data_IF_188720275839
#
_entry.id   IF_188720275839
#
_cell.length_a   1.000
_cell.length_b   1.000
_cell.length_c   1.000
_cell.angle_alpha   90.00
_cell.angle_beta   90.00
_cell.angle_gamma   90.00
#
_symmetry.space_group_name_H-M   'P 1'
#
loop_
_entity.id
_entity.type
_entity.pdbx_description
1 polymer ?
#
# COMPACT_ATOMS: atom_id res chain seq x y z
N UNK A 1 -13.53 -45.12 -30.04
CA UNK A 1 -13.41 -46.44 -30.03
C UNK A 1 -12.12 -46.60 -28.27
N UNK A 2 -12.32 -46.52 -27.41
CA UNK A 2 -11.49 -47.58 -26.54
C UNK A 2 -10.80 -46.67 -25.59
N UNK A 3 -10.16 -46.59 -24.42
CA UNK A 3 -11.26 -47.26 -23.29
C UNK A 3 -10.30 -46.80 -21.51
N UNK A 4 -11.26 -46.29 -20.77
CA UNK A 4 -10.94 -45.82 -19.48
C UNK A 4 -9.88 -46.81 -18.87
N UNK A 5 -8.94 -46.59 -18.14
CA UNK A 5 -8.34 -47.33 -16.77
C UNK A 5 -8.92 -46.21 -15.45
N UNK A 6 -9.71 -46.44 -14.76
CA UNK A 6 -9.20 -45.96 -12.98
C UNK A 6 -9.09 -47.28 -12.29
N UNK A 7 -7.58 -46.61 -11.51
CA UNK A 7 -7.31 -47.19 -10.37
C UNK A 7 -7.36 -46.59 -9.00
N UNK A 8 -9.05 -47.22 -8.25
CA UNK A 8 -8.45 -47.17 -6.67
C UNK A 8 -7.91 -47.66 -6.01
N UNK A 9 -7.14 -47.28 -4.90
CA UNK A 9 -6.42 -47.90 -3.65
C UNK A 9 -6.92 -47.65 -2.14
N UNK A 10 -7.44 -48.35 -1.83
CA UNK A 10 -7.89 -48.21 -0.50
C UNK A 10 -7.24 -48.06 0.76
N UNK A 11 -7.35 -47.47 1.62
CA UNK A 11 -7.09 -47.67 3.30
C UNK A 11 -6.45 -48.61 4.17
N UNK A 12 -5.73 -48.41 4.84
CA UNK A 12 -5.65 -49.32 5.81
C UNK A 12 -5.19 -48.41 7.37
N UNK A 13 -5.94 -48.63 8.58
CA UNK A 13 -6.22 -48.02 9.44
C UNK A 13 -4.80 -49.19 10.23
N UNK A 14 -4.12 -48.89 11.19
CA UNK A 14 -3.74 -49.12 12.31
C UNK A 14 -3.60 -48.56 13.73
N UNK A 15 -4.60 -48.92 14.23
CA UNK A 15 -4.48 -48.67 15.92
C UNK A 15 -3.55 -49.74 16.93
N UNK A 16 -2.52 -48.83 17.25
CA UNK A 16 -2.20 -49.33 19.09
C UNK A 16 -2.34 -48.70 20.14
N UNK A 17 -3.22 -49.49 20.73
CA UNK A 17 -3.53 -49.27 22.26
C UNK A 17 -2.08 -49.90 22.77
N UNK A 18 -1.31 -49.44 24.13
CA UNK A 18 -0.96 -49.76 25.02
C UNK A 18 -1.32 -49.67 26.34
N UNK A 19 -2.07 -50.48 27.10
CA UNK A 19 -2.52 -50.59 28.27
C UNK A 19 -1.72 -51.30 29.50
N UNK A 20 -0.78 -50.32 30.32
CA UNK A 20 0.11 -50.98 31.21
C UNK A 20 0.00 -51.07 32.23
N UNK A 21 -0.38 -51.63 33.05
CA UNK A 21 -1.03 -51.63 34.57
C UNK A 21 0.27 -50.85 36.08
N UNK A 22 -0.93 -50.31 37.18
CA UNK A 22 -0.06 -50.16 38.20
C UNK A 22 0.56 -51.31 38.92
N UNK A 23 1.33 -50.88 40.17
CA UNK A 23 1.85 -51.53 41.30
C UNK A 23 2.25 -50.80 42.25
N UNK A 24 1.74 -50.28 43.38
CA UNK A 24 1.96 -49.57 44.48
C UNK A 24 2.91 -50.46 45.24
N UNK A 25 3.71 -49.04 45.88
CA UNK A 25 4.19 -49.69 47.32
C UNK A 25 4.23 -48.43 47.62
N UNK A 26 4.21 -48.31 49.06
CA UNK A 26 4.38 -47.22 50.07
C UNK A 26 5.63 -46.43 50.46
N UNK A 27 6.60 -45.44 50.71
CA UNK A 27 6.40 -44.86 51.84
C UNK A 27 6.96 -43.69 52.54
N UNK A 28 5.79 -42.65 53.02
CA UNK A 28 6.38 -41.33 53.97
C UNK A 28 7.97 -40.76 53.88
N UNK A 29 7.38 -39.25 53.56
CA UNK A 29 8.69 -38.23 53.92
C UNK A 29 7.37 -36.91 53.58
N UNK A 30 6.96 -36.26 54.37
CA UNK A 30 6.63 -34.67 54.40
C UNK A 30 7.72 -33.99 53.79
N UNK A 31 7.44 -32.99 52.88
CA UNK A 31 7.52 -31.42 53.16
C UNK A 31 6.14 -30.81 52.01
N UNK A 32 6.17 -30.31 52.79
CA UNK A 32 5.11 -28.79 51.96
C UNK A 32 5.38 -28.01 51.24
N UNK A 33 5.76 -28.49 50.03
CA UNK A 33 5.52 -27.08 48.98
C UNK A 33 5.14 -26.63 48.31
N UNK A 34 4.05 -25.42 48.78
CA UNK A 34 2.68 -24.88 48.10
C UNK A 34 3.05 -24.51 46.79
N UNK A 35 2.46 -25.55 45.54
CA UNK A 35 2.31 -25.16 44.17
C UNK A 35 1.31 -24.10 44.33
N UNK A 36 1.33 -22.77 44.10
CA UNK A 36 0.61 -22.23 43.67
C UNK A 36 -0.07 -22.36 42.11
N UNK A 37 -1.33 -22.37 41.78
CA UNK A 37 -1.78 -22.46 40.14
C UNK A 37 -1.17 -21.23 39.65
N UNK A 38 -0.27 -21.33 38.60
CA UNK A 38 0.20 -20.75 37.15
C UNK A 38 -0.95 -19.88 36.77
N UNK A 39 -1.73 -18.92 37.41
CA UNK A 39 -2.70 -18.09 36.18
C UNK A 39 -2.23 -18.18 35.07
N UNK A 40 -2.59 -18.51 34.34
CA UNK A 40 -2.27 -18.11 32.87
C UNK A 40 -3.55 -17.20 32.18
N UNK A 41 -3.42 -16.07 33.00
CA UNK A 41 -3.86 -14.37 32.28
C UNK A 41 -3.03 -14.40 31.36
N UNK A 42 -3.71 -14.55 30.14
CA UNK A 42 -3.73 -13.71 28.98
C UNK A 42 -3.73 -12.02 29.44
N UNK A 43 -2.58 -11.83 29.86
CA UNK A 43 -3.07 -10.08 29.13
C UNK A 43 -2.73 -9.58 27.89
N UNK A 44 -4.60 -9.32 27.99
CA UNK A 44 -4.17 -8.50 26.63
C UNK A 44 -2.96 -7.28 26.58
N UNK A 45 -2.07 -7.23 25.82
CA UNK A 45 -0.62 -6.86 25.75
C UNK A 45 -1.07 -5.15 25.02
N UNK A 46 -1.28 -4.36 26.81
CA UNK A 46 -1.93 -3.17 26.38
C UNK A 46 -0.33 -2.46 25.70
N UNK A 47 -0.98 -2.00 24.42
CA UNK A 47 0.55 -0.81 24.09
C UNK A 47 0.94 -0.49 24.90
N UNK A 48 2.37 -0.59 25.11
CA UNK A 48 3.74 0.01 25.77
C UNK A 48 4.54 1.19 25.05
N UNK A 49 3.99 2.25 25.15
CA UNK A 49 4.57 3.55 24.51
C UNK A 49 5.90 3.88 24.67
N UNK A 50 7.16 3.00 26.08
CA UNK A 50 7.97 2.78 25.98
C UNK A 50 9.01 2.12 24.86
N UNK A 51 8.46 1.73 24.12
CA UNK A 51 8.98 0.54 23.12
C UNK A 51 9.48 1.48 21.80
N UNK A 52 10.39 1.24 21.48
CA UNK A 52 10.78 1.90 19.93
C UNK A 52 10.27 2.03 18.72
N UNK A 53 9.49 2.87 17.92
CA UNK A 53 9.27 3.16 17.11
C UNK A 53 9.75 2.13 15.84
N UNK A 54 9.14 1.46 15.32
CA UNK A 54 9.36 0.48 13.41
C UNK A 54 9.25 1.14 12.72
N UNK A 55 10.05 2.27 12.06
CA UNK A 55 9.76 3.42 11.01
C UNK A 55 9.06 2.16 9.87
N UNK A 56 8.67 1.98 8.70
CA UNK A 56 8.58 1.60 7.76
C UNK A 56 8.23 2.41 6.36
N UNK A 57 9.44 2.47 5.82
CA UNK A 57 9.52 3.51 4.06
C UNK A 57 8.82 2.73 3.08
N UNK A 58 9.33 3.55 2.48
CA UNK A 58 9.00 2.57 1.10
C UNK A 58 10.24 2.56 -0.17
N UNK A 59 10.53 1.68 -1.02
CA UNK A 59 11.64 1.75 -1.96
C UNK A 59 11.88 3.24 -2.63
N UNK A 60 13.57 3.54 -2.64
CA UNK A 60 13.57 4.73 -3.43
C UNK A 60 12.76 4.92 -4.53
N UNK A 61 12.84 3.94 -5.44
CA UNK A 61 11.62 4.12 -6.61
C UNK A 61 10.13 4.23 -6.79
N UNK A 62 9.98 4.47 -5.03
CA UNK A 62 8.30 4.56 -4.79
C UNK A 62 7.82 6.15 -5.09
N UNK A 63 7.12 6.69 -6.04
CA UNK A 63 6.24 7.88 -5.99
C UNK A 63 5.50 8.24 -4.17
N UNK A 64 5.35 7.06 -3.73
CA UNK A 64 4.62 7.76 -2.40
C UNK A 64 5.56 8.13 -1.43
N UNK A 65 6.60 7.74 -1.67
CA UNK A 65 7.93 7.88 -0.68
C UNK A 65 8.25 9.49 -1.04
N UNK A 66 8.51 9.49 -2.29
CA UNK A 66 8.80 10.99 -2.78
C UNK A 66 7.44 11.98 -2.19
N UNK A 67 6.29 11.66 -2.89
CA UNK A 67 5.30 12.34 -2.16
C UNK A 67 5.03 12.95 -0.93
N UNK A 68 5.99 11.65 0.22
CA UNK A 68 5.53 11.93 1.53
C UNK A 68 7.16 12.78 2.03
N UNK A 69 7.97 12.32 1.46
CA UNK A 69 9.08 13.24 1.61
C UNK A 69 9.05 14.68 1.65
N UNK A 70 8.49 14.99 0.42
CA UNK A 70 8.48 16.19 -0.17
C UNK A 70 7.42 16.68 0.65
N UNK A 71 6.16 16.57 0.99
CA UNK A 71 5.09 17.03 1.69
C UNK A 71 5.15 17.49 3.44
N UNK A 72 6.04 16.75 3.87
CA UNK A 72 6.30 16.81 5.19
C UNK A 72 8.03 17.25 5.24
N UNK A 73 8.93 17.61 4.43
CA UNK A 73 9.76 18.29 4.80
C UNK A 73 10.59 17.48 5.34
N UNK A 74 11.05 16.21 4.74
CA UNK A 74 11.89 14.79 4.98
C UNK A 74 13.38 15.11 4.24
N UNK A 75 12.63 15.82 3.37
CA UNK A 75 13.68 16.08 1.99
C UNK A 75 14.41 17.75 2.25
N UNK A 76 15.61 17.63 2.13
CA UNK A 76 16.71 18.59 2.88
C UNK A 76 17.73 19.32 1.35
N UNK A 77 18.02 20.11 1.08
CA UNK A 77 18.75 20.91 0.24
C UNK A 77 20.60 20.22 1.14
N UNK A 78 21.24 19.93 0.54
CA UNK A 78 23.01 19.63 1.09
C UNK A 78 23.94 21.08 0.32
N UNK A 79 24.82 20.81 0.95
CA UNK A 79 25.69 22.05 0.58
C UNK A 79 26.07 22.10 -0.78
N UNK A 80 25.42 21.22 -2.14
CA UNK A 80 26.13 21.36 -3.56
C UNK A 80 24.39 21.99 -4.33
N UNK A 81 23.27 21.81 -3.57
CA UNK A 81 21.91 22.00 -3.93
C UNK A 81 21.22 21.00 -4.13
N UNK A 82 21.48 19.67 -3.68
CA UNK A 82 20.70 18.37 -4.27
C UNK A 82 20.46 18.31 -3.09
N UNK A 83 18.98 17.36 -3.26
CA UNK A 83 17.62 17.15 -2.40
C UNK A 83 17.58 15.84 -2.08
N UNK A 84 17.92 16.15 -0.37
CA UNK A 84 18.49 14.57 -0.13
C UNK A 84 17.65 14.33 1.07
N UNK A 85 17.02 13.12 0.73
CA UNK A 85 15.78 12.34 1.44
C UNK A 85 16.68 11.78 3.15
N UNK A 86 16.27 12.50 3.82
CA UNK A 86 16.71 11.81 5.39
C UNK A 86 16.01 11.48 6.03
N UNK A 87 15.29 10.59 5.58
CA UNK A 87 14.54 9.09 5.84
C UNK A 87 15.79 8.19 6.75
N UNK A 88 15.03 8.01 8.36
CA UNK A 88 16.57 7.26 9.10
C UNK A 88 16.95 5.87 8.42
N UNK A 89 18.01 5.66 8.42
CA UNK A 89 18.65 4.12 7.89
C UNK A 89 18.40 3.26 8.96
N UNK A 90 17.81 3.54 9.51
CA UNK A 90 17.41 2.29 11.03
C UNK A 90 15.53 1.63 9.82
N UNK A 91 15.05 2.53 9.13
CA UNK A 91 13.63 2.36 8.87
C UNK A 91 13.62 0.67 7.74
N UNK A 92 12.83 0.20 7.66
CA UNK A 92 12.28 -0.85 7.66
C UNK A 92 11.77 -0.68 5.77
N UNK A 93 12.51 -1.03 4.44
CA UNK A 93 12.04 -0.79 3.48
C UNK A 93 11.13 -1.84 3.14
N UNK A 94 9.93 -1.25 2.62
CA UNK A 94 8.91 -2.05 1.97
C UNK A 94 8.83 -1.68 0.37
N UNK A 95 8.61 -2.77 -0.18
CA UNK A 95 8.69 -2.81 -1.37
C UNK A 95 7.40 -2.45 -2.45
N UNK A 96 6.52 -2.08 -1.83
CA UNK A 96 5.19 -2.23 -1.96
C UNK A 96 4.08 -1.63 -0.96
N UNK A 97 3.15 -0.80 -1.82
CA UNK A 97 1.77 -0.64 -0.29
C UNK A 97 1.59 -1.78 0.09
N UNK A 98 1.08 -3.05 -0.11
CA UNK A 98 0.70 -4.25 0.55
C UNK A 98 1.54 -4.64 1.49
N UNK A 99 2.96 -4.57 1.21
CA UNK A 99 4.35 -5.08 2.37
C UNK A 99 4.26 -3.90 3.03
N UNK A 100 3.95 -2.67 3.00
CA UNK A 100 4.16 -1.73 4.23
C UNK A 100 2.67 -2.31 5.18
N UNK A 101 1.23 -2.42 4.63
CA UNK A 101 0.40 -2.80 5.28
C UNK A 101 0.56 -3.92 6.17
N UNK A 102 1.37 -5.06 5.72
CA UNK A 102 1.58 -6.64 6.35
C UNK A 102 2.07 -6.24 7.02
N UNK A 103 3.46 -5.34 7.23
CA UNK A 103 4.52 -5.29 7.98
C UNK A 103 4.04 -4.21 9.55
N UNK A 104 2.88 -3.35 8.83
CA UNK A 104 2.47 -2.23 10.35
C UNK A 104 1.77 -3.32 10.70
N UNK A 105 0.91 -4.18 10.07
CA UNK A 105 -0.16 -5.10 11.09
C UNK A 105 0.52 -6.09 12.19
N UNK A 106 1.75 -6.33 11.42
CA UNK A 106 2.50 -7.13 11.84
C UNK A 106 3.13 -6.53 13.48
N UNK A 107 3.30 -5.00 13.74
CA UNK A 107 4.12 -4.76 14.97
C UNK A 107 3.43 -3.72 15.34
N UNK A 108 2.77 -3.73 16.81
CA UNK A 108 2.07 -2.81 17.68
C UNK A 108 2.93 -1.56 17.41
N UNK A 109 3.84 -1.58 17.26
CA UNK A 109 4.97 -0.54 17.44
C UNK A 109 5.41 0.19 16.06
N UNK A 110 4.90 -0.39 14.87
CA UNK A 110 5.03 -0.15 13.55
C UNK A 110 4.78 1.38 13.34
N UNK A 111 4.92 1.81 12.14
CA UNK A 111 3.83 3.31 11.66
C UNK A 111 4.96 3.40 10.29
N UNK A 112 3.88 3.68 9.77
CA UNK A 112 4.12 3.86 8.12
C UNK A 112 3.32 4.61 6.95
N UNK A 113 3.19 4.84 6.05
CA UNK A 113 2.38 5.72 5.51
C UNK A 113 2.04 4.96 4.04
N UNK A 114 0.77 4.85 3.27
CA UNK A 114 0.17 3.89 2.09
C UNK A 114 -0.74 5.39 1.91
N UNK A 115 -1.04 4.80 0.65
CA UNK A 115 -2.22 5.41 -0.61
C UNK A 115 -3.79 5.44 0.35
N UNK A 116 -4.22 6.36 0.34
CA UNK A 116 -6.02 6.54 1.39
C UNK A 116 -6.60 5.21 0.32
N UNK A 117 -7.07 5.09 -0.53
CA UNK A 117 -7.16 4.37 -1.05
C UNK A 117 -7.07 2.89 -1.18
N UNK A 118 -6.21 2.65 -0.68
CA UNK A 118 -5.43 1.05 -0.30
C UNK A 118 -5.58 1.33 1.70
N UNK A 119 -6.04 1.47 2.13
CA UNK A 119 -6.30 1.81 3.23
C UNK A 119 -7.90 0.76 3.76
N UNK A 120 -7.09 -0.32 4.95
CA UNK A 120 -8.75 -1.32 4.85
C UNK A 120 -8.40 -1.43 6.51
N UNK A 121 -9.12 -2.23 7.25
CA UNK A 121 -9.28 -3.06 8.71
C UNK A 121 -7.57 -3.31 8.52
N UNK A 122 -6.95 -3.83 8.34
CA UNK A 122 -5.64 -4.30 8.80
C UNK A 122 -5.00 -3.43 9.23
N UNK A 123 -5.08 -2.52 9.50
CA UNK A 123 -3.50 -1.10 9.59
C UNK A 123 -5.02 0.05 10.15
N UNK A 124 -4.80 0.95 11.15
CA UNK A 124 -5.26 2.17 11.24
C UNK A 124 -4.70 3.19 11.24
N UNK A 125 -5.33 4.54 10.34
CA UNK A 125 -5.40 5.78 9.68
C UNK A 125 -4.82 6.50 11.30
N UNK A 126 -3.98 7.42 11.80
CA UNK A 126 -3.52 8.18 12.59
C UNK A 126 -4.33 9.96 11.83
N UNK A 127 -5.21 10.74 12.61
CA UNK A 127 -5.80 12.16 11.93
C UNK A 127 -4.33 12.75 11.89
N UNK A 128 -3.68 13.30 11.50
CA UNK A 128 -2.49 13.91 11.67
C UNK A 128 -3.22 15.87 11.48
N UNK A 129 -2.51 16.38 12.87
CA UNK A 129 -3.31 17.40 13.47
C UNK A 129 -4.46 17.98 13.57
N UNK A 130 -5.04 16.73 13.76
CA UNK A 130 -6.57 16.78 14.23
C UNK A 130 -7.56 16.45 13.12
N UNK A 131 -6.86 16.09 11.73
CA UNK A 131 -7.90 16.15 10.70
C UNK A 131 -7.77 14.76 9.77
N UNK A 132 -8.76 14.28 9.80
CA UNK A 132 -8.41 12.97 9.40
C UNK A 132 -8.12 12.97 7.67
N UNK A 133 -7.42 11.86 7.54
CA UNK A 133 -7.46 11.33 5.87
C UNK A 133 -8.71 10.67 5.10
N UNK A 134 -9.23 11.37 4.82
CA UNK A 134 -11.03 11.49 4.35
C UNK A 134 -10.66 12.19 2.97
N UNK A 135 -11.56 11.69 1.85
CA UNK A 135 -11.79 12.44 0.55
C UNK A 135 -12.21 13.65 0.75
N UNK A 136 -13.42 14.16 1.35
CA UNK A 136 -13.97 15.26 1.57
C UNK A 136 -12.30 16.43 2.02
N UNK A 137 -11.81 15.80 3.45
CA UNK A 137 -10.68 16.93 3.77
C UNK A 137 -9.70 16.64 2.60
N UNK A 138 -9.62 15.90 1.83
CA UNK A 138 -8.35 16.38 0.69
C UNK A 138 -8.92 16.94 -0.14
N UNK A 139 -10.50 17.20 -0.89
CA UNK A 139 -10.97 17.83 -1.49
C UNK A 139 -11.07 19.71 -1.24
N UNK A 140 -11.49 19.57 0.26
CA UNK A 140 -11.67 21.03 0.83
C UNK A 140 -10.21 21.41 1.30
N UNK A 141 -8.70 20.66 1.24
CA UNK A 141 -7.49 21.11 1.36
C UNK A 141 -7.30 21.29 2.96
N UNK A 142 -7.94 20.56 3.94
CA UNK A 142 -7.90 20.50 4.90
C UNK A 142 -6.91 19.15 6.04
N UNK A 143 -6.64 18.47 5.21
CA UNK A 143 -5.98 17.37 4.92
C UNK A 143 -4.54 16.98 3.75
N UNK A 144 -3.69 18.10 4.73
CA UNK A 144 -2.31 18.42 3.56
C UNK A 144 -1.46 16.93 2.97
N UNK A 145 -1.60 16.03 3.39
CA UNK A 145 -0.49 15.18 2.92
C UNK A 145 -1.43 14.23 1.48
N UNK A 146 -1.37 14.79 0.69
CA UNK A 146 -2.07 14.71 -0.86
C UNK A 146 -1.28 14.45 -2.14
N UNK A 147 -1.75 13.51 -3.30
CA UNK A 147 -0.60 13.60 -4.57
C UNK A 147 -1.50 13.55 -5.53
N UNK A 148 -0.77 13.49 -6.81
CA UNK A 148 -1.38 13.45 -7.97
C UNK A 148 -0.84 11.77 -8.34
N UNK A 149 -1.89 11.29 -8.93
CA UNK A 149 -2.29 9.84 -9.94
C UNK A 149 -1.86 10.35 -11.02
N UNK A 150 -0.46 10.33 -11.83
CA UNK A 150 -0.33 10.07 -12.94
C UNK A 150 -0.15 9.12 -13.69
N UNK A 151 -0.93 9.07 -14.73
CA UNK A 151 -0.26 8.05 -15.78
C UNK A 151 0.30 9.35 -16.80
N UNK A 152 1.43 8.60 -17.62
CA UNK A 152 2.03 8.96 -18.70
C UNK A 152 2.33 8.03 -19.97
N UNK A 153 2.28 8.51 -21.25
CA UNK A 153 2.09 7.71 -22.43
C UNK A 153 4.02 8.37 -23.29
N UNK A 154 4.50 8.35 -24.41
CA UNK A 154 5.57 8.52 -24.72
C UNK A 154 5.08 9.57 -25.38
N UNK A 155 5.65 10.67 -26.02
CA UNK A 155 5.38 11.68 -26.91
C UNK A 155 5.10 11.60 -28.23
N UNK A 156 6.08 10.78 -28.66
CA UNK A 156 5.46 10.01 -29.85
C UNK A 156 5.39 8.62 -30.48
N UNK A 157 4.20 8.40 -30.02
CA UNK A 157 4.47 6.59 -30.38
C UNK A 157 2.84 5.75 -29.06
N UNK A 158 2.02 6.80 -28.42
CA UNK A 158 0.99 6.47 -27.65
C UNK A 158 -0.23 5.64 -29.35
N UNK A 159 -0.41 4.17 -28.79
CA UNK A 159 -1.23 3.59 -29.98
C UNK A 159 -2.24 4.04 -29.51
N UNK A 160 -3.15 3.35 -30.67
CA UNK A 160 -4.81 3.94 -30.37
C UNK A 160 -5.50 3.34 -29.63
N UNK A 161 -5.06 2.05 -28.75
CA UNK A 161 -5.71 1.64 -27.63
C UNK A 161 -5.09 2.37 -26.49
N UNK A 162 -4.19 2.65 -26.21
CA UNK A 162 -3.79 3.56 -25.22
C UNK A 162 -4.44 4.45 -24.87
N UNK A 163 -4.54 5.40 -26.10
CA UNK A 163 -5.23 6.89 -26.15
C UNK A 163 -6.94 6.43 -25.73
N UNK A 164 -7.58 5.02 -26.40
CA UNK A 164 -8.80 5.18 -25.97
C UNK A 164 -9.23 4.63 -24.74
N UNK A 165 -8.24 3.90 -23.99
CA UNK A 165 -8.23 3.12 -22.60
C UNK A 165 -8.39 4.73 -21.35
N UNK A 166 -7.15 5.59 -22.31
CA UNK A 166 -7.08 6.96 -21.20
C UNK A 166 -8.22 7.82 -21.46
N UNK A 167 -8.95 7.74 -22.51
CA UNK A 167 -10.43 8.77 -22.87
C UNK A 167 -11.44 8.03 -22.02
N UNK A 168 -11.32 6.88 -21.75
CA UNK A 168 -12.10 5.89 -20.91
C UNK A 168 -11.52 6.62 -19.08
N UNK A 169 -10.39 6.28 -18.89
CA UNK A 169 -10.16 6.80 -17.29
C UNK A 169 -10.80 8.19 -17.05
N UNK A 170 -10.41 8.99 -18.41
CA UNK A 170 -10.83 10.53 -18.05
C UNK A 170 -12.35 10.70 -18.35
N UNK A 171 -13.18 9.86 -18.79
CA UNK A 171 -14.46 9.84 -18.88
C UNK A 171 -15.46 9.98 -17.55
N UNK A 172 -16.88 10.10 -18.11
CA UNK A 172 -17.92 9.91 -16.67
C UNK A 172 -17.80 8.51 -15.96
N UNK A 173 -18.09 7.48 -16.65
CA UNK A 173 -17.51 6.08 -16.01
C UNK A 173 -16.30 6.02 -15.63
N UNK A 174 -15.28 6.42 -16.28
CA UNK A 174 -14.25 5.78 -15.61
C UNK A 174 -13.77 6.53 -14.32
N UNK A 175 -14.27 8.04 -14.24
CA UNK A 175 -13.87 9.09 -13.10
C UNK A 175 -14.88 7.99 -12.21
N UNK A 176 -16.06 7.87 -12.03
CA UNK A 176 -17.04 7.10 -11.41
C UNK A 176 -16.50 5.78 -10.44
N UNK A 177 -15.67 4.81 -11.11
CA UNK A 177 -14.71 3.99 -10.93
C UNK A 177 -13.59 4.66 -9.99
N UNK A 178 -13.29 5.96 -9.89
CA UNK A 178 -12.21 6.26 -9.30
C UNK A 178 -12.73 6.92 -8.14
N UNK A 179 -13.97 6.85 -7.94
CA UNK A 179 -14.77 7.82 -6.74
C UNK A 179 -15.06 6.59 -6.26
N UNK A 180 -15.32 5.63 -6.58
CA UNK A 180 -16.15 4.13 -6.35
C UNK A 180 -14.82 3.25 -5.32
N UNK A 181 -13.86 3.25 -5.84
CA UNK A 181 -12.59 2.74 -5.26
C UNK A 181 -11.78 4.15 -3.96
N UNK A 182 -12.21 4.82 -3.86
CA UNK A 182 -12.25 5.75 -2.51
C UNK A 182 -10.95 7.24 -2.89
N UNK A 183 -10.76 7.12 -4.37
CA UNK A 183 -10.08 8.47 -4.58
C UNK A 183 -10.56 9.41 -5.13
N UNK A 184 -9.89 10.52 -5.32
CA UNK A 184 -10.34 12.06 -5.69
C UNK A 184 -10.44 12.21 -7.15
N UNK A 185 -11.79 11.56 -8.04
CA UNK A 185 -12.10 12.53 -9.02
C UNK A 185 -11.61 13.90 -9.45
N UNK A 186 -11.01 14.07 -10.61
CA UNK A 186 -10.32 15.42 -11.03
C UNK A 186 -11.38 16.34 -11.87
N UNK A 187 -12.01 15.74 -12.63
CA UNK A 187 -13.21 15.71 -14.18
C UNK A 187 -14.70 16.06 -13.54
N UNK A 188 -14.64 17.31 -12.64
CA UNK A 188 -15.98 17.64 -12.56
C UNK A 188 -17.21 17.27 -13.50
N UNK A 189 -16.49 17.80 -14.65
CA UNK A 189 -17.29 17.75 -15.79
C UNK A 189 -16.91 16.46 -16.85
N UNK A 190 -16.90 15.62 -16.31
CA UNK A 190 -16.39 14.37 -17.50
C UNK A 190 -17.50 14.12 -18.04
N UNK A 191 -17.29 13.66 -19.25
CA UNK A 191 -17.72 13.84 -20.80
C UNK A 191 -18.30 12.02 -20.49
N UNK A 192 -19.50 11.34 -21.00
CA UNK A 192 -19.67 9.91 -20.66
C UNK A 192 -19.04 9.86 -22.25
N UNK A 193 -18.03 8.47 -22.04
CA UNK A 193 -16.99 7.34 -22.93
C UNK A 193 -17.75 7.52 -24.12
N UNK A 194 -17.05 8.01 -25.49
CA UNK A 194 -17.52 7.95 -26.48
C UNK A 194 -16.45 7.30 -27.85
N UNK A 195 -15.64 6.43 -26.66
CA UNK A 195 -13.95 6.13 -27.76
C UNK A 195 -14.47 5.01 -28.88
N UNK A 196 -13.57 4.63 -29.72
CA UNK A 196 -13.87 3.88 -30.97
C UNK A 196 -13.33 2.09 -30.43
N UNK A 197 -13.29 2.18 -29.19
CA UNK A 197 -13.00 0.68 -28.81
C UNK A 197 -12.07 -0.22 -29.74
N UNK A 198 -10.87 0.08 -29.97
CA UNK A 198 -9.72 -0.87 -30.90
C UNK A 198 -9.53 -1.60 -30.42
N UNK A 199 -9.26 -2.93 -30.75
CA UNK A 199 -8.93 -4.39 -30.61
C UNK A 199 -7.47 -4.41 -30.43
N UNK A 200 -6.65 -4.99 -29.56
CA UNK A 200 -5.17 -5.08 -29.38
C UNK A 200 -4.77 -5.31 -28.31
N UNK A 201 -3.47 -5.10 -27.61
CA UNK A 201 -3.02 -5.48 -26.74
C UNK A 201 -2.01 -4.24 -25.82
N UNK A 202 -2.39 -4.33 -24.95
CA UNK A 202 -1.28 -3.00 -24.53
C UNK A 202 -0.81 -3.53 -22.79
N UNK A 203 -0.04 -2.57 -22.43
CA UNK A 203 0.92 -3.23 -21.05
C UNK A 203 0.88 -1.61 -20.36
N UNK A 204 0.17 -1.89 -19.17
CA UNK A 204 0.35 -0.83 -18.28
C UNK A 204 1.11 -0.85 -16.87
N UNK A 205 1.92 -0.03 -16.04
CA UNK A 205 2.78 -0.43 -15.69
C UNK A 205 3.62 0.67 -14.19
N UNK A 206 3.83 0.50 -13.43
CA UNK A 206 4.54 1.38 -12.79
C UNK A 206 4.17 0.88 -11.43
N UNK A 207 3.90 2.47 -10.58
CA UNK A 207 3.37 2.29 -8.81
C UNK A 207 2.28 1.56 -8.14
N UNK A 208 2.86 0.86 -6.99
CA UNK A 208 2.24 0.26 -6.49
C UNK A 208 1.07 0.80 -5.84
N UNK A 209 0.79 1.82 -5.79
CA UNK A 209 -0.14 2.25 -5.13
C UNK A 209 -1.73 2.88 -5.95
N UNK A 210 -1.36 3.05 -7.17
CA UNK A 210 -1.73 3.38 -8.51
C UNK A 210 -2.49 1.66 -8.78
N UNK A 211 -1.83 0.71 -9.03
CA UNK A 211 -2.27 -0.44 -9.26
C UNK A 211 -3.41 -0.95 -8.89
N UNK A 212 -4.39 -0.66 -7.74
CA UNK A 212 -5.57 -1.00 -7.43
C UNK A 212 -7.00 -0.13 -7.98
N UNK A 213 -6.73 0.66 -8.16
CA UNK A 213 -7.26 1.40 -9.15
C UNK A 213 -7.41 1.30 -10.31
N UNK A 214 -6.18 1.28 -11.27
CA UNK A 214 -5.98 0.56 -12.89
C UNK A 214 -6.65 -0.40 -12.95
N UNK A 215 -6.24 -1.56 -12.08
CA UNK A 215 -7.27 -2.72 -12.23
C UNK A 215 -8.85 -3.08 -12.43
N UNK A 216 -9.48 -1.46 -11.19
CA UNK A 216 -10.61 -1.78 -11.82
C UNK A 216 -11.06 -0.50 -13.07
N UNK A 217 -10.09 -0.02 -13.14
CA UNK A 217 -10.45 0.64 -14.54
C UNK A 217 -10.34 -0.54 -15.97
N UNK A 218 -9.26 -1.28 -15.54
CA UNK A 218 -9.30 -2.02 -16.74
C UNK A 218 -10.43 -3.13 -17.06
N UNK A 219 -11.17 -3.41 -15.63
CA UNK A 219 -11.98 -4.55 -15.98
C UNK A 219 -13.78 -3.79 -16.20
N UNK A 220 -13.53 -2.68 -15.93
CA UNK A 220 -14.71 -1.48 -15.99
C UNK A 220 -14.81 -1.54 -17.98
N UNK A 221 -13.21 -0.79 -18.60
CA UNK A 221 -13.33 -0.77 -19.59
C UNK A 221 -13.22 -1.44 -20.48
N UNK A 222 -12.99 -3.59 -20.09
CA UNK A 222 -12.96 -4.54 -20.43
C UNK A 222 -14.85 -4.73 -20.82
N UNK A 223 -15.98 -4.14 -19.73
CA UNK A 223 -17.28 -4.24 -20.33
C UNK A 223 -17.72 -3.15 -21.81
N UNK A 224 -16.49 -2.03 -21.91
CA UNK A 224 -17.12 -1.40 -23.15
C UNK A 224 -16.28 -1.78 -24.17
N UNK A 225 -15.33 -2.28 -23.80
CA UNK A 225 -14.03 -2.68 -25.34
C UNK A 225 -13.56 -4.70 -24.81
N UNK A 226 -14.83 -5.35 -24.90
CA UNK A 226 -13.61 -6.61 -25.06
C UNK A 226 -12.94 -7.53 -25.62
N UNK A 227 -12.77 -6.70 -26.71
CA UNK A 227 -11.17 -6.75 -28.03
C UNK A 227 -10.10 -6.31 -27.23
N UNK A 228 -9.84 -5.61 -26.58
CA UNK A 228 -8.86 -5.20 -26.15
C UNK A 228 -8.27 -5.71 -24.68
N UNK A 229 -6.97 -6.20 -24.63
CA UNK A 229 -5.94 -6.89 -23.68
C UNK A 229 -5.32 -5.80 -22.90
N UNK A 230 -5.74 -5.45 -21.61
CA UNK A 230 -4.61 -4.67 -20.75
C UNK A 230 -3.84 -5.40 -19.96
N UNK A 231 -2.92 -5.16 -20.38
CA UNK A 231 -2.08 -6.25 -18.60
C UNK A 231 -1.25 -5.04 -17.99
N UNK A 232 -1.44 -5.14 -16.30
CA UNK A 232 -1.21 -3.99 -15.44
C UNK A 232 -0.54 -4.71 -14.60
N UNK A 233 1.42 -4.03 -14.40
CA UNK A 233 2.09 -4.65 -14.08
C UNK A 233 2.46 -3.79 -12.98
N UNK A 234 2.58 -4.16 -11.59
CA UNK A 234 2.97 -3.47 -10.45
C UNK A 234 4.63 -3.53 -10.30
N UNK A 235 4.62 -2.42 -10.33
CA UNK A 235 6.56 -1.97 -10.00
C UNK A 235 6.34 -0.53 -8.92
N UNK A 236 7.53 0.06 -9.08
CA UNK A 236 7.33 1.11 -8.33
C UNK A 236 7.31 2.59 -10.07
N UNK A 237 7.00 4.09 -8.99
CA UNK A 237 6.90 4.69 -10.36
C UNK A 237 7.90 5.27 -10.62
N UNK A 238 9.49 5.18 -10.38
CA UNK A 238 10.66 5.45 -11.03
C UNK A 238 10.47 4.39 -12.54
N UNK A 239 10.24 3.51 -12.06
CA UNK A 239 10.20 2.04 -12.84
C UNK A 239 9.20 1.83 -14.05
N UNK A 240 8.02 2.78 -13.60
CA UNK A 240 7.00 2.73 -14.84
C UNK A 240 7.18 3.62 -15.41
N UNK A 241 7.76 5.18 -15.36
CA UNK A 241 7.91 5.92 -15.81
C UNK A 241 8.83 5.97 -17.22
N UNK A 242 10.21 4.98 -16.62
CA UNK A 242 11.88 4.93 -17.59
C UNK A 242 10.99 3.35 -18.33
N UNK A 243 10.57 2.42 -17.69
CA UNK A 243 10.17 1.60 -19.05
C UNK A 243 8.66 2.08 -20.04
N UNK A 244 8.09 3.28 -19.42
CA UNK A 244 7.28 3.97 -20.42
C UNK A 244 8.14 4.88 -21.34
N UNK A 245 9.28 5.21 -20.94
CA UNK A 245 10.35 6.14 -21.90
C UNK A 245 11.30 5.58 -22.70
N UNK A 246 11.02 3.94 -22.93
CA UNK A 246 11.97 2.97 -23.41
C UNK A 246 10.55 2.38 -24.51
N UNK A 247 9.40 2.46 -24.36
CA UNK A 247 8.50 1.30 -25.18
C UNK A 247 8.35 0.27 -24.42
N UNK A 248 9.02 -0.29 -23.18
CA UNK A 248 8.43 -1.19 -22.40
C UNK A 248 6.87 -1.44 -22.00
N UNK A 249 6.43 -0.73 -21.12
CA UNK A 249 5.21 -0.44 -21.10
C UNK A 249 4.23 1.00 -21.99
N UNK A 250 3.24 0.75 -22.30
CA UNK A 250 2.11 1.70 -23.35
C UNK A 250 2.39 2.43 -22.40
N UNK A 251 1.79 2.56 -21.15
CA UNK A 251 1.44 3.53 -20.07
C UNK A 251 1.95 3.34 -19.02
N UNK A 252 2.51 4.41 -18.39
CA UNK A 252 3.46 4.72 -17.06
C UNK A 252 2.64 5.10 -15.88
N UNK A 253 2.84 4.59 -14.74
CA UNK A 253 2.01 4.57 -13.57
C UNK A 253 2.93 5.37 -12.74
N UNK A 254 2.70 6.73 -12.08
CA UNK A 254 3.25 7.20 -10.81
C UNK A 254 1.82 8.12 -9.86
N UNK A 255 2.55 7.59 -8.97
CA UNK A 255 2.07 8.00 -7.64
C UNK A 255 2.43 9.35 -7.33
N UNK A 256 3.08 10.50 -7.89
CA UNK A 256 3.61 11.65 -7.52
C UNK A 256 3.90 12.56 -8.99
N UNK A 257 3.72 14.05 -8.24
CA UNK A 257 4.42 14.61 -10.21
C UNK A 257 5.44 13.34 -11.00
N UNK A 258 5.71 14.40 -12.37
CA UNK A 258 6.50 13.87 -13.01
C UNK A 258 7.74 14.52 -13.00
N UNK A 259 9.06 14.22 -12.93
CA UNK A 259 10.15 14.93 -13.05
C UNK A 259 10.43 15.14 -13.96
N UNK A 260 11.09 16.55 -14.00
CA UNK A 260 11.79 17.56 -15.14
C UNK A 260 11.99 15.92 -16.57
N UNK A 261 12.96 15.44 -16.32
CA UNK A 261 13.62 14.69 -17.10
C UNK A 261 12.47 13.33 -17.73
N UNK A 262 11.87 13.45 -17.05
CA UNK A 262 10.60 11.95 -17.41
C UNK A 262 9.50 13.36 -18.22
N UNK A 263 9.55 14.43 -17.92
CA UNK A 263 8.81 15.20 -18.95
C UNK A 263 8.94 15.50 -20.01
N UNK A 264 10.70 15.47 -20.50
CA UNK A 264 11.08 15.40 -21.61
C UNK A 264 10.45 14.48 -23.06
N UNK A 265 10.33 13.47 -22.31
CA UNK A 265 9.99 12.02 -23.36
C UNK A 265 8.46 11.60 -22.93
N UNK A 266 7.69 12.04 -21.89
CA UNK A 266 6.42 11.40 -21.05
C UNK A 266 5.72 12.63 -21.93
N UNK A 267 4.10 12.32 -22.32
CA UNK A 267 2.93 12.98 -21.83
C UNK A 267 2.17 12.80 -20.58
N UNK A 268 2.20 13.56 -19.58
CA UNK A 268 1.28 13.29 -18.80
C UNK A 268 -0.28 13.14 -18.48
N UNK A 269 -0.59 12.33 -17.79
CA UNK A 269 -2.06 13.06 -17.82
C UNK A 269 -2.81 12.29 -15.96
N UNK A 270 -3.14 13.83 -15.26
CA UNK A 270 -3.43 13.35 -13.79
C UNK A 270 -4.78 12.48 -14.13
N UNK A 271 -4.94 11.41 -13.50
CA UNK A 271 -6.24 10.82 -13.73
C UNK A 271 -7.11 10.55 -12.17
N UNK A 272 -6.68 10.94 -11.18
CA UNK A 272 -6.94 11.45 -9.51
C UNK A 272 -5.99 12.15 -8.59
N UNK A 273 -6.70 12.22 -7.87
CA UNK A 273 -5.91 12.88 -6.30
C UNK A 273 -6.10 11.74 -5.51
N UNK A 274 -4.94 11.67 -4.73
CA UNK A 274 -4.96 10.47 -3.24
C UNK A 274 -4.10 11.17 -2.36
N UNK A 275 -4.95 10.45 -1.40
CA UNK A 275 -4.42 10.86 0.26
C UNK A 275 -2.95 9.48 0.76
N UNK A 276 -2.21 10.11 1.33
CA UNK A 276 -1.27 9.23 2.08
C UNK A 276 -1.88 9.69 3.67
N UNK A 277 -2.29 8.32 3.51
CA UNK A 277 -1.98 7.77 5.13
C UNK A 277 -1.10 7.17 5.91
N UNK A 278 -1.06 8.45 7.22
CA UNK A 278 -0.42 8.13 8.11
C UNK A 278 -0.93 6.55 8.91
N UNK A 279 -0.56 5.58 9.15
CA UNK A 279 -0.86 3.93 9.43
C UNK A 279 -0.08 3.85 10.65
N UNK A 280 -0.63 2.92 11.42
CA UNK A 280 -0.57 2.20 12.38
C UNK A 280 -0.84 0.99 12.49
N UNK A 281 -0.29 0.09 13.45
CA UNK A 281 -1.20 -1.04 13.85
C UNK A 281 -2.65 -1.09 14.71
N UNK A 282 -3.87 -1.97 14.59
CA UNK A 282 -4.32 -1.56 15.52
C UNK A 282 -4.85 -1.65 16.84
N UNK A 283 -3.46 -2.57 17.22
CA UNK A 283 -3.10 -2.35 19.10
C UNK A 283 -2.14 -0.76 19.41
N UNK A 284 -1.60 -0.15 18.43
CA UNK A 284 -1.42 1.03 19.03
C UNK A 284 -2.08 2.02 19.45
N UNK A 285 -1.89 2.69 20.66
CA UNK A 285 -2.87 3.25 21.13
C UNK A 285 -3.41 5.02 20.81
N UNK A 286 -2.46 5.45 19.76
CA UNK A 286 -2.20 6.70 19.30
C UNK A 286 -3.49 6.80 18.36
N UNK A 287 -4.10 8.24 18.16
CA UNK A 287 -4.97 8.31 17.37
C UNK A 287 -5.15 9.80 16.25
N UNK A 288 -4.15 10.34 16.73
CA UNK A 288 -3.91 11.74 16.33
C UNK A 288 -1.87 12.08 16.48
N UNK A 289 -1.46 12.38 15.91
CA UNK A 289 -0.08 12.90 15.37
C UNK A 289 -0.04 14.44 14.69
N UNK A 290 0.87 14.75 15.52
CA UNK A 290 1.37 15.90 14.86
C UNK A 290 2.40 15.94 13.55
N UNK A 291 1.80 16.78 12.66
CA UNK A 291 3.14 16.41 11.45
C UNK A 291 4.28 16.70 11.12
N UNK A 292 4.75 17.58 12.26
CA UNK A 292 6.04 17.74 13.19
C UNK A 292 6.68 16.10 14.03
N UNK A 293 5.72 15.83 14.64
CA UNK A 293 6.33 14.58 15.14
C UNK A 293 6.24 13.26 13.89
N UNK A 294 5.31 13.08 13.19
CA UNK A 294 5.68 12.68 11.88
C UNK A 294 7.00 12.67 10.87
N UNK A 295 7.70 13.94 10.73
CA UNK A 295 9.06 14.12 10.20
C UNK A 295 10.20 13.51 10.89
N UNK A 296 10.13 14.14 12.24
CA UNK A 296 10.72 13.58 13.87
C UNK A 296 11.11 12.03 13.63
N UNK A 297 10.13 11.18 13.46
CA UNK A 297 10.20 10.10 13.55
C UNK A 297 10.31 9.53 12.69
N UNK A 298 10.35 9.88 11.12
CA UNK A 298 10.88 9.72 10.17
C UNK A 298 11.89 10.10 9.45
N UNK A 299 13.34 11.14 10.70
CA UNK A 299 13.96 11.31 10.83
C UNK A 299 15.03 10.97 11.61
N UNK A 300 14.12 9.81 12.56
CA UNK A 300 14.94 9.34 13.46
C UNK A 300 15.54 9.71 14.68
N UNK A 301 14.54 11.31 14.64
CA UNK A 301 14.81 12.22 16.24
C UNK A 301 13.62 11.42 17.23
N UNK A 302 12.63 11.57 16.85
CA UNK A 302 11.81 10.71 17.92
C UNK A 302 11.85 9.24 17.58
N UNK A 303 12.55 8.83 19.05
CA UNK A 303 12.74 7.03 18.20
C UNK A 303 12.16 5.97 19.61
N UNK A 304 10.82 7.01 20.32
CA UNK A 304 10.01 5.85 21.33
C UNK A 304 8.58 6.75 21.14
N UNK A 305 7.37 5.53 21.05
CA UNK A 305 6.36 6.24 21.17
C UNK A 305 5.70 7.25 22.58
N UNK A 306 6.81 6.93 23.21
CA UNK A 306 6.65 8.11 24.80
C UNK A 306 6.81 9.35 24.58
N UNK A 307 7.52 9.80 23.48
CA UNK A 307 8.27 11.00 23.31
C UNK A 307 7.05 11.47 22.14
N UNK A 308 6.39 11.13 21.64
CA UNK A 308 5.40 11.13 21.00
C UNK A 308 4.15 12.09 21.82
N UNK A 309 3.51 11.24 22.87
CA UNK A 309 2.44 11.27 23.66
C UNK A 309 3.04 11.88 25.26
N UNK A 310 2.81 13.63 24.61
CA UNK A 310 3.12 14.95 25.67
C UNK A 310 1.49 15.15 26.16
#
# INVERSE_FOLDING_TARGET
MKKFVSIMIAALLAMSLFAGCATNQDSSGTDEASQQPASSGEAEGSFDADNEIMVVSREDGSGTRGAFVELLGIEQEDEEGNTVDMTTLDATIASSTSVVMTTVAGNPYAIGYISLGSLDETVKALTVDGTEATVENIKDGSYKISRPFNIAVKKDGASELAQDFISFIMSEEGQAVIEEEGYISIADDAQPYAGSAPAGKIVVGGSSSVTPVMEKLKEAYAAVNPDAEIEVQQTDSSTGMSSATEGVYDIGMASRELKDSELETLTPTVIAMDGIAVVVNNENSMTDIAMEDITSIFTGEIPSWADVVK
#
